data_IF_891602568515
#
_entry.id   IF_891602568515
#
_cell.length_a   1.000
_cell.length_b   1.000
_cell.length_c   1.000
_cell.angle_alpha   90.00
_cell.angle_beta   90.00
_cell.angle_gamma   90.00
#
_symmetry.space_group_name_H-M   'P 1'
#
loop_
_entity.id
_entity.type
_entity.pdbx_description
1 polymer ?
#
# COMPACT_ATOMS: atom_id res chain seq x y z
N UNK A 1 -24.60 12.86 -1.80
CA UNK A 1 -23.69 12.18 -2.89
C UNK A 1 -22.81 11.31 -3.05
N UNK A 2 -23.04 10.07 -3.67
CA UNK A 2 -22.09 8.82 -3.33
C UNK A 2 -20.35 9.55 -4.37
N UNK A 3 -19.90 8.90 -3.34
CA UNK A 3 -18.12 9.26 -4.24
C UNK A 3 -17.69 8.04 -4.99
N UNK A 4 -16.75 7.78 -5.67
CA UNK A 4 -16.29 6.78 -6.63
C UNK A 4 -16.22 5.93 -5.99
N UNK A 5 -15.46 6.12 -4.73
CA UNK A 5 -14.72 4.97 -3.47
C UNK A 5 -15.91 3.92 -2.86
N UNK A 6 -17.24 4.97 -2.30
CA UNK A 6 -18.19 4.57 -1.86
C UNK A 6 -19.18 3.61 -2.90
N UNK A 7 -19.28 3.81 -4.30
CA UNK A 7 -19.86 3.23 -5.21
C UNK A 7 -19.08 1.82 -5.36
N UNK A 8 -18.01 2.00 -5.22
CA UNK A 8 -17.27 0.65 -5.98
C UNK A 8 -17.43 -0.17 -4.51
N UNK A 9 -17.04 0.15 -3.30
CA UNK A 9 -17.27 -0.73 -1.99
C UNK A 9 -18.98 -1.03 -1.45
N UNK A 10 -19.10 -0.48 -2.49
CA UNK A 10 -21.14 -1.05 -2.33
C UNK A 10 -21.04 -2.40 -3.33
N UNK A 11 -20.44 -1.82 -4.62
CA UNK A 11 -20.48 -2.93 -5.74
C UNK A 11 -19.94 -4.25 -4.77
N UNK A 12 -18.54 -4.05 -4.05
CA UNK A 12 -17.61 -5.11 -3.71
C UNK A 12 -19.04 -5.83 -2.32
N UNK A 13 -19.72 -5.26 -2.05
CA UNK A 13 -20.25 -5.91 -0.66
C UNK A 13 -21.25 -6.67 -1.34
N UNK A 14 -21.63 -6.54 -2.68
CA UNK A 14 -23.40 -7.32 -3.23
C UNK A 14 -22.26 -8.67 -3.48
N UNK A 15 -21.32 -9.15 -3.20
CA UNK A 15 -20.75 -10.32 -3.18
C UNK A 15 -20.10 -10.53 -1.60
N UNK A 16 -21.34 -10.89 -0.72
CA UNK A 16 -20.99 -11.15 0.68
C UNK A 16 -20.01 -12.22 0.88
N UNK A 17 -19.82 -13.01 0.36
CA UNK A 17 -19.15 -13.88 0.49
C UNK A 17 -17.65 -13.93 0.14
N UNK A 18 -17.68 -13.51 -0.89
CA UNK A 18 -16.21 -12.84 -1.06
C UNK A 18 -15.39 -11.22 0.13
N UNK A 19 -16.22 -10.89 0.23
CA UNK A 19 -16.34 -9.65 1.41
C UNK A 19 -15.96 -10.24 2.43
N UNK A 20 -16.85 -10.99 3.23
CA UNK A 20 -16.68 -11.85 4.40
C UNK A 20 -15.13 -12.70 4.19
N UNK A 21 -14.77 -13.55 3.25
CA UNK A 21 -13.64 -14.18 3.30
C UNK A 21 -12.23 -13.27 2.57
N UNK A 22 -12.26 -11.86 2.13
CA UNK A 22 -11.77 -10.91 2.08
C UNK A 22 -11.32 -10.11 3.60
N UNK A 23 -12.02 -9.79 4.19
CA UNK A 23 -12.30 -9.61 5.90
C UNK A 23 -11.08 -10.34 6.90
N UNK A 24 -11.80 -11.64 6.54
CA UNK A 24 -11.20 -12.38 7.53
C UNK A 24 -10.04 -12.96 7.19
N UNK A 25 -9.43 -12.72 5.97
CA UNK A 25 -8.28 -13.48 5.41
C UNK A 25 -6.95 -12.51 5.74
N UNK A 26 -7.70 -11.09 5.76
CA UNK A 26 -6.69 -9.99 6.25
C UNK A 26 -6.35 -10.06 7.96
N UNK A 27 -7.53 -10.29 8.39
CA UNK A 27 -7.58 -10.35 9.53
C UNK A 27 -6.74 -11.43 10.57
N UNK A 28 -6.83 -12.85 9.93
CA UNK A 28 -6.06 -13.44 10.26
C UNK A 28 -4.73 -13.29 10.00
N UNK A 29 -3.70 -12.51 9.22
CA UNK A 29 -2.56 -11.90 8.48
C UNK A 29 -2.40 -11.10 9.76
N UNK A 30 -3.27 -10.14 10.03
CA UNK A 30 -2.85 -9.30 11.41
C UNK A 30 -3.34 -9.65 12.77
N UNK A 31 -3.88 -10.73 13.00
CA UNK A 31 -3.66 -11.88 14.23
C UNK A 31 -2.18 -12.38 14.21
N UNK A 32 -1.91 -13.07 12.94
CA UNK A 32 -0.58 -13.31 12.94
C UNK A 32 0.55 -12.45 13.34
N UNK A 33 0.90 -11.31 12.87
CA UNK A 33 1.36 -9.84 13.07
C UNK A 33 1.65 -9.95 14.72
N UNK A 34 0.53 -10.01 15.06
CA UNK A 34 0.08 -9.65 16.56
C UNK A 34 0.84 -10.13 17.41
N UNK A 35 0.94 -11.31 17.06
CA UNK A 35 1.32 -12.67 17.86
C UNK A 35 2.76 -12.50 17.49
N UNK A 36 4.05 -12.28 16.52
CA UNK A 36 4.62 -12.02 16.15
C UNK A 36 5.53 -10.69 17.16
N UNK A 37 4.89 -10.06 16.90
CA UNK A 37 5.24 -8.69 17.66
C UNK A 37 5.67 -8.61 18.95
N UNK A 38 4.81 -9.46 19.77
CA UNK A 38 4.60 -9.84 21.09
C UNK A 38 5.73 -10.88 21.62
N UNK A 39 6.30 -11.49 20.68
CA UNK A 39 7.20 -12.37 20.49
C UNK A 39 8.88 -11.05 20.65
N UNK A 40 8.67 -10.50 20.76
CA UNK A 40 10.01 -9.01 20.12
C UNK A 40 9.90 -8.69 21.39
N UNK A 41 10.53 -8.41 22.27
CA UNK A 41 10.28 -7.73 24.15
C UNK A 41 10.78 -6.68 23.30
N UNK A 42 11.77 -6.28 22.63
CA UNK A 42 12.10 -4.84 22.23
C UNK A 42 11.38 -4.19 20.73
N UNK A 43 10.49 -4.82 20.80
CA UNK A 43 9.34 -4.55 19.34
C UNK A 43 9.07 -2.68 19.53
N UNK A 44 8.91 -2.06 20.17
CA UNK A 44 8.74 -0.68 20.33
C UNK A 44 9.99 0.12 20.25
N UNK A 45 11.01 -0.32 20.84
CA UNK A 45 12.15 0.24 20.65
C UNK A 45 12.86 0.24 19.53
N UNK A 46 12.35 -0.87 18.77
CA UNK A 46 13.19 -0.85 16.99
C UNK A 46 11.78 -0.37 16.22
N UNK A 47 10.69 -0.15 16.58
CA UNK A 47 9.83 0.62 16.06
C UNK A 47 10.33 2.73 15.64
N UNK A 48 10.23 3.09 17.27
CA UNK A 48 11.47 4.20 17.68
C UNK A 48 12.55 4.25 17.01
N UNK A 49 13.66 3.14 16.45
CA UNK A 49 14.67 3.11 15.73
C UNK A 49 14.90 3.04 14.42
N UNK A 50 13.65 2.53 14.20
CA UNK A 50 13.54 2.21 12.27
C UNK A 50 12.95 4.03 12.17
N UNK A 51 11.86 4.33 12.82
CA UNK A 51 11.69 6.00 12.88
C UNK A 51 11.93 7.20 12.48
N UNK A 52 13.53 7.03 13.82
CA UNK A 52 14.51 7.40 13.69
C UNK A 52 15.78 7.96 12.47
N UNK A 53 15.78 6.32 12.15
CA UNK A 53 16.78 5.84 11.26
C UNK A 53 16.18 6.82 9.54
N UNK A 54 14.61 6.52 9.91
CA UNK A 54 14.05 6.96 8.36
C UNK A 54 14.37 8.32 8.66
N UNK A 55 13.68 8.58 9.72
CA UNK A 55 13.45 10.76 9.52
C UNK A 55 15.18 11.03 9.35
N UNK A 56 16.41 10.26 10.08
CA UNK A 56 17.62 10.52 9.38
C UNK A 56 18.11 10.97 8.50
N UNK A 57 17.79 9.16 7.37
CA UNK A 57 17.80 9.42 5.75
C UNK A 57 17.35 9.87 5.33
N UNK A 58 16.08 10.81 5.04
CA UNK A 58 15.32 11.95 4.79
C UNK A 58 15.90 13.18 5.11
N UNK A 59 16.66 13.52 6.55
CA UNK A 59 17.41 14.77 6.38
C UNK A 59 18.63 14.58 6.22
N UNK A 60 19.23 13.93 5.44
CA UNK A 60 20.26 13.72 4.74
C UNK A 60 20.32 13.11 3.64
N UNK A 61 19.18 12.94 2.53
CA UNK A 61 19.03 12.30 1.58
C UNK A 61 20.03 12.59 0.56
N UNK A 62 20.33 13.50 0.33
CA UNK A 62 21.29 14.15 -1.06
C UNK A 62 23.10 13.71 -0.56
N UNK A 63 23.06 13.73 1.09
CA UNK A 63 24.34 13.23 1.35
C UNK A 63 24.53 11.51 0.49
N UNK A 64 23.62 10.70 1.52
CA UNK A 64 23.66 9.22 1.44
C UNK A 64 22.73 8.85 -0.36
N UNK A 65 22.45 9.29 -0.92
CA UNK A 65 22.22 8.96 -2.40
C UNK A 65 23.80 9.19 -2.92
N UNK A 66 24.21 10.20 -2.68
CA UNK A 66 25.57 10.40 -3.47
C UNK A 66 26.48 9.50 -2.87
N UNK A 67 26.73 9.19 -1.22
CA UNK A 67 27.01 7.95 -1.17
C UNK A 67 27.09 6.79 -1.76
N UNK A 68 25.80 6.36 -1.86
CA UNK A 68 25.31 5.02 -2.63
C UNK A 68 25.89 5.59 -3.93
N UNK A 69 25.72 6.01 -4.19
CA UNK A 69 26.12 6.23 -6.43
C UNK A 69 27.39 6.03 -5.78
N UNK A 70 28.55 6.33 -5.43
CA UNK A 70 29.78 6.35 -5.75
C UNK A 70 30.41 5.19 -5.71
N UNK A 71 29.46 4.36 -4.27
CA UNK A 71 29.98 2.75 -3.40
C UNK A 71 29.51 2.05 -4.94
N UNK A 72 28.44 2.15 -5.30
CA UNK A 72 27.77 1.41 -6.20
C UNK A 72 28.42 0.89 -7.43
N UNK A 73 28.64 2.19 -7.87
CA UNK A 73 30.09 2.97 -9.23
C UNK A 73 30.95 1.92 -9.21
N UNK A 74 31.79 2.26 -7.83
CA UNK A 74 33.45 1.38 -7.42
C UNK A 74 33.03 0.20 -7.59
N UNK A 75 32.00 -0.66 -7.12
CA UNK A 75 31.36 -1.64 -7.04
C UNK A 75 31.19 -2.50 -8.62
N UNK A 76 30.87 -1.26 -9.56
CA UNK A 76 31.12 -1.98 -11.00
C UNK A 76 29.42 -1.87 -11.60
N UNK A 77 28.37 -1.03 -10.92
CA UNK A 77 27.22 -0.79 -11.57
C UNK A 77 27.39 0.49 -11.73
N UNK A 78 26.14 0.60 -12.62
CA UNK A 78 25.57 1.73 -13.49
C UNK A 78 24.64 2.59 -13.14
N UNK A 79 24.52 3.38 -12.41
CA UNK A 79 23.78 4.23 -11.80
C UNK A 79 23.41 5.27 -12.48
N UNK A 80 22.05 5.49 -12.92
CA UNK A 80 20.94 6.55 -13.46
C UNK A 80 20.15 7.32 -12.75
N UNK A 81 19.87 8.28 -12.82
CA UNK A 81 18.47 9.49 -12.22
C UNK A 81 17.24 9.38 -13.13
N UNK A 82 15.93 9.37 -12.04
CA UNK A 82 15.06 9.64 -12.87
C UNK A 82 14.30 10.73 -12.13
N UNK A 83 13.66 11.35 -12.78
CA UNK A 83 13.06 12.65 -12.40
C UNK A 83 11.48 12.46 -11.82
N UNK A 84 11.28 11.25 -13.15
CA UNK A 84 9.78 10.82 -12.72
C UNK A 84 9.66 9.51 -13.87
N UNK A 85 8.15 9.71 -13.85
CA UNK A 85 7.63 7.72 -14.40
C UNK A 85 8.19 7.72 -15.86
N UNK A 86 8.16 8.96 -15.98
CA UNK A 86 8.50 9.13 -18.10
C UNK A 86 9.91 8.64 -18.16
N UNK A 87 10.65 9.37 -17.57
CA UNK A 87 12.00 9.33 -18.01
C UNK A 87 12.71 7.94 -17.10
N UNK A 88 12.05 7.34 -16.31
CA UNK A 88 12.26 5.96 -15.35
C UNK A 88 12.41 5.21 -16.33
N UNK A 89 10.78 5.14 -17.19
CA UNK A 89 10.81 3.90 -18.42
C UNK A 89 11.28 4.12 -19.66
N UNK A 90 11.65 5.71 -19.79
CA UNK A 90 12.51 5.40 -20.93
C UNK A 90 14.45 5.48 -20.78
N UNK A 91 14.90 5.69 -19.72
CA UNK A 91 15.95 4.75 -19.38
C UNK A 91 16.03 3.03 -19.41
N UNK A 92 14.91 2.06 -18.61
CA UNK A 92 14.90 1.07 -18.69
C UNK A 92 14.74 0.71 -20.34
N UNK A 93 13.90 1.22 -21.12
CA UNK A 93 13.68 0.99 -22.88
C UNK A 93 14.93 0.95 -23.26
N UNK A 94 15.82 2.22 -22.79
CA UNK A 94 16.65 2.22 -23.63
C UNK A 94 18.06 1.39 -23.28
N UNK A 95 17.99 0.71 -22.13
CA UNK A 95 18.95 -0.06 -21.55
C UNK A 95 18.69 -1.59 -22.14
N UNK A 96 17.75 -1.97 -22.06
CA UNK A 96 16.72 -3.40 -23.26
C UNK A 96 17.11 -2.93 -24.47
N UNK A 97 16.95 -2.27 -25.77
CA UNK A 97 16.78 -1.88 -26.21
C UNK A 97 18.33 -1.83 -26.93
N UNK A 98 19.14 -1.41 -26.23
CA UNK A 98 20.70 -1.43 -25.93
C UNK A 98 21.30 -2.52 -26.14
N UNK A 99 20.96 -3.65 -25.44
CA UNK A 99 21.36 -4.83 -25.37
C UNK A 99 20.27 -5.99 -26.22
N UNK A 100 19.61 -5.51 -27.20
CA UNK A 100 18.38 -6.03 -28.13
C UNK A 100 17.63 -7.48 -27.50
N UNK A 101 17.42 -7.12 -25.93
CA UNK A 101 16.59 -7.54 -24.81
C UNK A 101 14.47 -7.24 -25.86
N UNK A 102 13.87 -8.71 -26.40
CA UNK A 102 13.20 -9.36 -26.04
C UNK A 102 12.34 -9.92 -25.31
N UNK A 103 12.87 -10.51 -24.56
CA UNK A 103 12.19 -11.57 -23.49
C UNK A 103 12.87 -10.75 -22.12
N UNK A 104 11.77 -9.94 -21.27
CA UNK A 104 12.50 -9.56 -19.72
C UNK A 104 11.36 -10.01 -18.88
N UNK A 105 11.97 -10.34 -17.56
CA UNK A 105 11.50 -11.03 -16.85
C UNK A 105 11.39 -9.97 -15.65
N UNK A 106 10.66 -9.72 -14.78
CA UNK A 106 10.83 -9.03 -13.87
C UNK A 106 9.79 -9.94 -11.98
N UNK A 107 10.63 -9.42 -11.30
CA UNK A 107 10.13 -9.47 -9.88
C UNK A 107 9.53 -8.50 -8.97
N UNK A 108 8.33 -8.66 -8.28
CA UNK A 108 7.72 -7.44 -7.79
C UNK A 108 8.10 -6.18 -7.66
N UNK A 109 7.80 -5.42 -8.13
CA UNK A 109 8.26 -4.07 -8.09
C UNK A 109 6.55 -2.84 -7.97
N UNK A 110 6.82 -2.27 -6.90
CA UNK A 110 5.69 -1.62 -6.52
C UNK A 110 6.25 -0.15 -7.39
N UNK A 111 7.38 0.08 -7.59
CA UNK A 111 7.86 1.38 -8.22
C UNK A 111 7.64 1.12 -9.76
N UNK A 112 7.44 -0.06 -10.29
CA UNK A 112 7.42 -0.09 -11.86
C UNK A 112 5.93 -0.09 -12.09
N UNK A 113 5.16 -0.49 -11.18
CA UNK A 113 3.24 -0.05 -11.19
C UNK A 113 3.40 1.12 -10.73
N UNK A 114 3.50 1.78 -9.81
CA UNK A 114 3.30 3.70 -10.07
C UNK A 114 3.98 4.21 -11.04
N UNK A 115 4.71 3.85 -11.71
CA UNK A 115 5.41 4.12 -13.07
C UNK A 115 5.07 4.24 -14.46
N UNK A 116 4.18 2.96 -14.38
CA UNK A 116 3.53 2.07 -15.52
C UNK A 116 4.45 1.40 -16.52
N UNK A 117 5.61 0.52 -16.01
CA UNK A 117 6.51 0.51 -16.88
C UNK A 117 6.23 -0.76 -17.56
N UNK A 118 5.43 -1.73 -17.22
CA UNK A 118 4.65 -2.88 -17.93
C UNK A 118 4.29 -2.41 -19.19
N UNK A 119 3.35 -2.03 -18.77
CA UNK A 119 2.08 -1.63 -19.84
C UNK A 119 3.17 -0.63 -21.23
N UNK A 120 4.09 0.18 -20.77
CA UNK A 120 4.81 1.23 -21.55
C UNK A 120 5.88 0.15 -21.96
N UNK A 121 6.47 -1.06 -21.69
CA UNK A 121 7.30 -1.89 -22.43
C UNK A 121 6.92 -2.98 -23.57
N UNK A 122 5.58 -2.87 -23.06
CA UNK A 122 5.07 -3.96 -24.02
C UNK A 122 4.51 -2.91 -25.06
N UNK A 123 4.24 -2.15 -24.89
CA UNK A 123 3.58 -1.29 -25.73
C UNK A 123 5.08 -1.14 -27.41
N UNK A 124 6.43 -0.81 -26.79
CA UNK A 124 7.46 -0.91 -26.88
C UNK A 124 7.89 -2.08 -27.78
N UNK A 125 7.13 -3.36 -27.66
CA UNK A 125 7.18 -4.71 -28.02
C UNK A 125 7.84 -5.27 -27.05
N UNK A 126 8.32 -5.40 -26.20
CA UNK A 126 9.05 -6.30 -25.34
C UNK A 126 7.94 -7.46 -24.03
N UNK A 127 8.47 -8.36 -24.49
CA UNK A 127 7.85 -9.23 -23.66
C UNK A 127 7.96 -9.18 -22.11
N UNK A 128 7.37 -8.67 -21.58
CA UNK A 128 7.54 -8.33 -20.00
C UNK A 128 7.01 -9.66 -19.17
N UNK A 129 7.48 -10.28 -18.44
CA UNK A 129 7.20 -11.16 -17.44
C UNK A 129 7.18 -11.33 -15.92
N UNK A 130 5.87 -11.30 -15.54
CA UNK A 130 6.10 -10.89 -13.92
C UNK A 130 6.65 -12.48 -13.15
N UNK A 131 7.61 -12.33 -12.07
CA UNK A 131 8.05 -13.57 -11.80
C UNK A 131 7.38 -14.21 -10.65
N UNK A 132 6.55 -13.04 -9.97
CA UNK A 132 6.04 -13.20 -8.55
C UNK A 132 4.68 -13.66 -8.81
N UNK A 133 4.64 -15.09 -7.93
CA UNK A 133 2.92 -15.68 -8.71
C UNK A 133 1.65 -14.61 -8.65
N UNK A 134 1.99 -14.07 -7.47
CA UNK A 134 0.56 -13.26 -7.80
C UNK A 134 0.42 -12.25 -8.82
N UNK A 135 1.42 -11.36 -8.46
CA UNK A 135 1.80 -10.79 -10.13
C UNK A 135 1.65 -11.33 -11.28
N UNK A 136 2.25 -12.55 -11.34
CA UNK A 136 1.79 -13.77 -12.63
C UNK A 136 0.43 -14.03 -12.86
N UNK A 137 -0.94 -13.96 -11.89
CA UNK A 137 -2.07 -14.53 -11.93
C UNK A 137 -2.65 -13.55 -12.23
N UNK A 138 -2.36 -12.05 -11.76
CA UNK A 138 -2.99 -10.70 -12.29
C UNK A 138 -2.64 -10.67 -13.71
N UNK A 139 -1.21 -10.36 -14.12
CA UNK A 139 -0.83 -10.36 -15.00
C UNK A 139 -1.60 -10.59 -16.59
N UNK A 140 -1.85 -12.45 -16.18
CA UNK A 140 -2.39 -13.34 -17.07
C UNK A 140 -4.32 -13.01 -17.18
N UNK A 141 -5.03 -12.34 -15.96
CA UNK A 141 -5.82 -11.86 -16.10
C UNK A 141 -6.13 -10.72 -16.36
N UNK A 142 -4.96 -9.77 -16.62
CA UNK A 142 -5.31 -8.37 -16.92
C UNK A 142 -6.06 -7.28 -15.78
N UNK A 143 -5.47 -7.82 -14.38
CA UNK A 143 -6.08 -6.93 -13.42
C UNK A 143 -4.93 -6.74 -12.67
N UNK A 144 -5.31 -5.27 -11.69
CA UNK A 144 -4.50 -4.97 -11.12
C UNK A 144 -3.80 -5.31 -9.60
N UNK A 145 -2.99 -4.84 -9.00
CA UNK A 145 -3.30 -5.40 -7.71
C UNK A 145 -3.94 -4.74 -6.67
N UNK A 146 -4.40 -5.58 -5.61
CA UNK A 146 -5.38 -5.13 -5.17
C UNK A 146 -5.09 -4.95 -3.86
N UNK A 147 -3.59 -5.72 -3.15
CA UNK A 147 -2.84 -5.31 -2.26
C UNK A 147 -1.15 -5.42 -2.15
N UNK A 148 -0.84 -4.08 -1.56
CA UNK A 148 1.02 -4.37 -1.36
C UNK A 148 1.97 -5.63 -1.77
N UNK A 149 1.08 -6.92 -0.71
CA UNK A 149 2.76 -8.06 -0.56
C UNK A 149 1.79 -8.88 -0.87
N UNK A 150 0.24 -9.20 -0.95
CA UNK A 150 -0.58 -10.27 -1.53
C UNK A 150 -1.13 -9.63 -2.79
N UNK A 151 -0.57 -9.63 -3.88
CA UNK A 151 -1.42 -8.68 -4.51
C UNK A 151 -2.94 -9.17 -5.44
N UNK A 152 -3.00 -10.64 -5.60
CA UNK A 152 -3.97 -11.73 -6.05
C UNK A 152 -5.15 -11.62 -4.97
N UNK A 153 -4.99 -11.38 -3.54
CA UNK A 153 -5.79 -11.66 -2.42
C UNK A 153 -7.08 -11.52 -2.75
N UNK A 154 -7.72 -11.00 -3.33
CA UNK A 154 -8.88 -11.29 -3.97
C UNK A 154 -9.46 -12.21 -4.91
N UNK A 155 -8.57 -12.86 -5.52
CA UNK A 155 -8.65 -14.00 -6.35
C UNK A 155 -8.90 -15.57 -5.78
N UNK A 156 -10.16 -15.85 -6.04
CA UNK A 156 -10.05 -17.19 -5.56
C UNK A 156 -9.21 -18.37 -5.99
N UNK A 157 -8.98 -19.42 -5.50
CA UNK A 157 -8.18 -20.32 -5.91
C UNK A 157 -8.94 -21.15 -7.18
N UNK A 158 -10.38 -21.20 -7.17
CA UNK A 158 -11.06 -21.63 -8.00
C UNK A 158 -11.09 -20.87 -9.46
N UNK A 159 -10.71 -19.84 -9.47
CA UNK A 159 -10.70 -18.91 -10.41
C UNK A 159 -9.19 -19.16 -11.19
N UNK A 160 -8.34 -19.49 -10.00
CA UNK A 160 -6.64 -19.37 -10.69
C UNK A 160 -6.67 -20.77 -10.94
N UNK A 161 -7.86 -21.88 -10.45
CA UNK A 161 -7.50 -23.33 -11.40
C UNK A 161 -8.21 -22.94 -13.20
N UNK A 162 -9.19 -22.55 -12.91
CA UNK A 162 -9.76 -21.88 -14.13
C UNK A 162 -9.04 -21.16 -15.57
N UNK A 163 -8.00 -20.08 -14.63
CA UNK A 163 -7.15 -19.56 -15.52
C UNK A 163 -5.74 -20.50 -15.92
N UNK A 164 -5.71 -20.85 -15.24
CA UNK A 164 -4.39 -22.02 -15.41
C UNK A 164 -4.96 -23.40 -16.24
N UNK A 165 -6.24 -23.36 -16.56
CA UNK A 165 -6.80 -24.18 -17.23
C UNK A 165 -5.98 -24.08 -18.47
N UNK A 166 -6.68 -22.86 -19.00
CA UNK A 166 -6.96 -21.73 -20.25
C UNK A 166 -4.93 -21.82 -20.88
N UNK A 167 -4.30 -20.81 -19.31
CA UNK A 167 -3.15 -20.54 -19.97
C UNK A 167 -2.02 -21.18 -19.63
N UNK A 168 -2.34 -22.51 -19.17
CA UNK A 168 -1.35 -23.40 -18.85
C UNK A 168 -1.47 -24.88 -18.90
N UNK A 169 -2.69 -25.28 -19.84
CA UNK A 169 -3.73 -26.59 -20.12
C UNK A 169 -3.59 -27.71 -18.66
N UNK A 170 -3.70 -26.76 -17.10
CA UNK A 170 -4.31 -28.27 -16.41
C UNK A 170 -5.00 -28.74 -16.68
N UNK A 171 -5.30 -29.07 -15.41
CA UNK A 171 -6.44 -30.52 -15.67
C UNK A 171 -7.94 -29.53 -15.32
N UNK A 172 -8.88 -29.59 -15.94
CA UNK A 172 -10.41 -28.64 -15.42
C UNK A 172 -10.36 -29.39 -13.82
N UNK A 173 -10.79 -28.39 -13.43
CA UNK A 173 -11.40 -28.68 -11.97
C UNK A 173 -10.51 -28.91 -10.40
N UNK A 174 -9.40 -29.07 -10.70
CA UNK A 174 -8.12 -29.30 -10.22
C UNK A 174 -7.46 -27.69 -9.33
N UNK A 175 -8.43 -27.61 -8.44
CA UNK A 175 -8.14 -26.83 -7.49
C UNK A 175 -7.15 -26.85 -6.36
N UNK A 176 -6.22 -27.67 -6.38
CA UNK A 176 -5.08 -28.18 -4.90
C UNK A 176 -4.40 -27.01 -5.22
N UNK A 177 -3.39 -26.39 -4.56
CA UNK A 177 -3.09 -25.62 -4.34
C UNK A 177 -1.17 -25.86 -4.38
N UNK A 178 -0.87 -27.41 -4.18
CA UNK A 178 0.36 -27.70 -4.46
C UNK A 178 0.09 -28.14 -6.00
N UNK A 179 -0.86 -28.47 -6.46
CA UNK A 179 -1.12 -29.09 -8.34
C UNK A 179 -0.43 -27.42 -8.89
N UNK A 180 -1.22 -26.48 -8.61
CA UNK A 180 -1.34 -25.22 -9.14
C UNK A 180 -0.34 -24.37 -8.83
N UNK A 181 0.22 -24.22 -7.68
CA UNK A 181 1.78 -23.96 -7.92
C UNK A 181 2.74 -24.65 -8.42
N UNK A 182 3.08 -26.14 -8.42
CA UNK A 182 4.00 -26.97 -9.59
C UNK A 182 3.31 -25.90 -11.03
N UNK A 183 2.36 -26.09 -11.28
CA UNK A 183 1.97 -25.91 -12.68
C UNK A 183 2.38 -24.24 -12.91
N UNK A 184 2.27 -22.99 -12.02
CA UNK A 184 3.17 -22.04 -12.28
C UNK A 184 4.63 -22.29 -12.48
N UNK A 185 5.14 -22.99 -11.47
CA UNK A 185 6.49 -22.95 -11.33
C UNK A 185 7.30 -23.75 -13.03
N UNK A 186 6.23 -24.73 -13.16
CA UNK A 186 6.93 -25.35 -14.63
C UNK A 186 6.43 -24.15 -15.62
N UNK A 187 5.71 -23.17 -15.73
CA UNK A 187 5.25 -22.33 -16.84
C UNK A 187 6.29 -21.41 -16.46
N UNK A 188 6.76 -21.05 -15.41
CA UNK A 188 7.19 -19.46 -15.25
C UNK A 188 9.31 -20.30 -15.40
N UNK A 189 9.56 -21.47 -15.19
CA UNK A 189 10.75 -21.94 -15.25
C UNK A 189 11.59 -21.78 -16.86
N UNK A 190 10.45 -21.91 -17.83
CA UNK A 190 11.08 -21.95 -19.41
C UNK A 190 10.94 -20.20 -19.80
N UNK A 191 10.27 -19.60 -18.92
CA UNK A 191 10.89 -17.81 -18.58
C UNK A 191 11.88 -17.29 -18.23
N UNK A 192 12.21 -17.83 -17.00
CA UNK A 192 13.34 -17.95 -16.37
C UNK A 192 15.12 -18.15 -17.30
N UNK A 193 14.95 -19.14 -18.10
CA UNK A 193 15.48 -19.26 -18.75
C UNK A 193 15.96 -18.62 -20.13
N UNK A 194 14.73 -18.28 -20.85
CA UNK A 194 14.56 -17.59 -21.86
C UNK A 194 14.87 -15.92 -21.74
N UNK A 195 14.76 -15.65 -20.64
CA UNK A 195 14.86 -14.11 -20.09
C UNK A 195 16.62 -13.64 -20.90
N UNK A 196 16.68 -12.77 -21.38
CA UNK A 196 17.86 -11.70 -21.58
C UNK A 196 17.96 -10.68 -20.44
N UNK A 197 17.08 -10.23 -20.14
CA UNK A 197 17.52 -9.38 -18.69
C UNK A 197 16.28 -9.64 -17.58
N UNK A 198 17.11 -9.31 -16.61
CA UNK A 198 16.12 -9.34 -15.43
C UNK A 198 15.74 -8.32 -14.18
N UNK A 199 14.85 -7.69 -14.18
CA UNK A 199 14.88 -6.71 -12.91
C UNK A 199 13.86 -7.15 -11.70
N UNK A 200 14.56 -6.60 -10.49
CA UNK A 200 14.13 -6.79 -9.56
C UNK A 200 13.95 -4.76 -8.66
N UNK A 201 12.99 -4.99 -7.82
CA UNK A 201 12.61 -3.45 -6.84
C UNK A 201 13.68 -3.65 -5.52
N UNK A 202 13.83 -2.58 -4.82
CA UNK A 202 14.86 -3.00 -4.09
C UNK A 202 13.72 -2.52 -3.06
N UNK A 203 13.80 -3.31 -1.95
CA UNK A 203 13.40 -3.45 -0.77
C UNK A 203 14.14 -2.04 0.28
N UNK A 204 15.62 -1.73 0.45
CA UNK A 204 16.41 -0.94 0.69
C UNK A 204 17.49 -0.65 0.11
N UNK A 205 18.05 0.45 0.14
CA UNK A 205 19.52 0.86 -0.30
C UNK A 205 20.46 0.86 0.39
N UNK A 206 21.38 0.68 0.78
CA UNK A 206 22.78 0.70 1.66
C UNK A 206 23.66 1.89 0.99
N UNK A 207 23.85 2.89 1.52
CA UNK A 207 24.77 4.43 1.48
C UNK A 207 26.14 3.30 1.55
N UNK A 208 26.67 3.30 2.67
CA UNK A 208 27.91 2.78 2.93
C UNK A 208 28.39 1.91 2.17
N UNK A 209 27.53 1.06 1.32
CA UNK A 209 28.59 -0.32 0.45
C UNK A 209 28.02 -0.22 -0.70
N UNK A 210 26.81 0.56 -1.03
CA UNK A 210 26.21 0.97 -2.61
C UNK A 210 25.82 -0.49 -3.16
N UNK A 211 25.42 -1.47 -1.61
CA UNK A 211 24.47 -2.54 -2.19
C UNK A 211 22.72 -1.98 -2.16
N UNK A 212 22.02 -3.07 -2.54
CA UNK A 212 20.59 -2.82 -2.56
C UNK A 212 19.99 -4.18 -2.09
N UNK A 213 19.21 -4.58 -1.42
CA UNK A 213 18.79 -5.11 -0.75
C UNK A 213 17.17 -6.10 -1.64
N UNK A 214 16.94 -6.97 -1.61
CA UNK A 214 15.31 -7.42 -1.82
C UNK A 214 14.79 -8.77 -0.45
N UNK A 215 13.82 -7.93 -0.71
CA UNK A 215 13.49 -9.67 0.63
C UNK A 215 12.44 -9.92 -0.01
N UNK A 216 12.22 -11.33 -0.13
CA UNK A 216 11.00 -11.81 -1.29
C UNK A 216 11.05 -13.77 -0.36
N UNK A 217 9.49 -14.33 -0.17
CA UNK A 217 9.82 -15.22 0.12
C UNK A 217 9.74 -16.70 -1.13
N UNK A 218 9.68 -16.09 -2.29
CA UNK A 218 9.46 -16.76 -3.40
C UNK A 218 11.13 -17.45 -4.55
N UNK A 219 11.86 -16.97 -3.86
CA UNK A 219 13.17 -16.70 -4.76
C UNK A 219 13.29 -16.43 -6.00
N UNK A 220 12.06 -15.96 -6.29
CA UNK A 220 12.17 -15.45 -7.92
C UNK A 220 13.30 -14.09 -8.51
N UNK A 221 13.03 -13.11 -7.22
CA UNK A 221 14.11 -12.47 -7.56
C UNK A 221 15.48 -13.00 -7.99
N UNK A 222 15.66 -13.63 -6.74
CA UNK A 222 17.23 -14.56 -7.03
C UNK A 222 17.42 -15.24 -7.92
N UNK A 223 16.39 -15.72 -8.49
CA UNK A 223 16.44 -16.68 -9.75
C UNK A 223 16.14 -15.77 -11.08
N UNK A 224 15.95 -14.86 -11.30
CA UNK A 224 15.47 -14.09 -12.40
C UNK A 224 17.01 -13.28 -12.36
N UNK A 225 17.54 -12.49 -11.36
CA UNK A 225 18.86 -12.02 -11.52
C UNK A 225 20.50 -12.90 -11.46
N UNK A 226 19.66 -14.09 -11.46
CA UNK A 226 21.22 -15.44 -11.69
C UNK A 226 21.14 -15.86 -12.66
N UNK A 227 20.04 -15.69 -13.60
CA UNK A 227 20.21 -16.28 -15.48
C UNK A 227 20.33 -14.97 -16.49
N UNK A 228 19.88 -14.07 -16.41
CA UNK A 228 20.54 -13.38 -17.29
C UNK A 228 21.63 -12.54 -17.09
N UNK A 229 22.53 -11.90 -17.86
CA UNK A 229 23.59 -11.23 -17.63
C UNK A 229 23.53 -9.45 -17.47
N UNK A 230 22.48 -9.08 -18.00
CA UNK A 230 21.56 -7.89 -17.88
C UNK A 230 20.95 -7.64 -16.92
N UNK A 231 21.37 -6.96 -15.95
CA UNK A 231 20.32 -7.10 -14.24
C UNK A 231 20.15 -5.62 -14.43
N UNK A 232 18.89 -4.84 -13.84
CA UNK A 232 18.50 -3.69 -13.66
C UNK A 232 17.79 -3.66 -12.30
N UNK A 233 18.22 -2.94 -11.39
CA UNK A 233 17.52 -2.30 -9.97
C UNK A 233 16.65 -0.99 -10.08
N UNK A 234 15.66 -1.24 -9.58
CA UNK A 234 15.19 0.41 -9.27
C UNK A 234 14.24 0.55 -7.69
N UNK A 235 14.56 1.65 -7.31
CA UNK A 235 14.02 1.78 -6.29
C UNK A 235 13.70 3.68 -6.16
N UNK A 236 12.89 3.97 -5.21
CA UNK A 236 12.48 5.59 -5.08
C UNK A 236 13.58 5.71 -4.07
N UNK A 237 13.74 7.17 -3.86
CA UNK A 237 14.63 7.89 -3.27
C UNK A 237 14.23 7.75 -1.43
N UNK A 238 13.13 7.40 -1.27
CA UNK A 238 13.08 6.94 -0.01
C UNK A 238 13.72 5.49 0.90
N UNK A 239 14.01 5.05 -0.13
CA UNK A 239 14.52 3.53 0.46
C UNK A 239 16.14 3.52 0.95
N UNK A 240 16.47 4.80 0.76
CA UNK A 240 17.95 4.58 1.20
C UNK A 240 18.21 4.52 2.98
N UNK A 241 18.76 3.99 3.04
CA UNK A 241 19.27 3.75 4.20
C UNK A 241 20.99 3.87 4.89
N UNK A 242 21.13 4.67 5.96
CA UNK A 242 22.87 4.42 5.85
C UNK A 242 24.25 3.48 5.56
N UNK A 243 23.59 2.71 6.77
CA UNK A 243 24.40 1.65 6.90
C UNK A 243 23.54 0.10 7.37
N UNK A 244 24.55 -1.32 7.36
CA UNK A 244 24.12 -2.42 7.66
C UNK A 244 23.21 -2.41 8.62
N UNK A 245 23.77 -1.79 9.84
CA UNK A 245 23.12 -1.53 11.23
C UNK A 245 22.21 -1.33 11.23
N UNK A 246 21.57 -0.08 10.86
CA UNK A 246 20.73 0.29 10.22
C UNK A 246 19.86 -0.40 9.71
N UNK A 247 20.24 -1.23 8.43
CA UNK A 247 19.59 -2.10 7.64
C UNK A 247 19.15 -3.72 8.36
N UNK A 248 20.15 -3.95 9.61
CA UNK A 248 19.20 -4.77 10.07
C UNK A 248 17.97 -4.60 11.57
N UNK A 249 17.86 -3.18 11.45
CA UNK A 249 16.51 -2.77 12.44
C UNK A 249 15.22 -3.12 11.11
N UNK A 250 15.35 -3.02 10.07
CA UNK A 250 14.35 -3.24 9.36
C UNK A 250 14.14 -4.44 9.16
N UNK A 251 15.21 -5.30 8.92
CA UNK A 251 15.20 -6.79 8.08
C UNK A 251 14.33 -7.52 9.58
N UNK A 252 14.13 -6.79 10.60
CA UNK A 252 13.66 -7.77 12.27
C UNK A 252 12.29 -7.15 11.71
N UNK A 253 11.53 -5.89 11.36
CA UNK A 253 10.30 -5.42 11.60
C UNK A 253 9.84 -5.78 10.18
N UNK A 254 10.28 -5.82 9.26
CA UNK A 254 9.22 -5.82 7.44
C UNK A 254 8.34 -7.33 7.72
N UNK A 255 8.77 -8.17 7.51
CA UNK A 255 7.93 -9.74 7.56
C UNK A 255 7.09 -9.84 8.45
N UNK A 256 7.58 -9.31 9.80
CA UNK A 256 6.77 -9.33 10.80
C UNK A 256 5.45 -8.56 10.66
N UNK A 257 6.26 -7.44 10.60
CA UNK A 257 4.72 -6.47 10.16
C UNK A 257 3.82 -6.66 9.00
N UNK A 258 4.32 -7.20 8.18
CA UNK A 258 3.17 -7.95 6.87
C UNK A 258 2.63 -8.78 6.84
N UNK A 259 3.58 -9.92 6.96
CA UNK A 259 3.23 -11.09 7.07
C UNK A 259 3.08 -12.31 8.43
N UNK A 260 3.38 -11.34 9.31
CA UNK A 260 4.04 -12.85 10.63
C UNK A 260 5.08 -13.15 10.55
N UNK A 261 6.01 -13.18 9.72
CA UNK A 261 7.26 -14.23 9.42
C UNK A 261 8.27 -13.42 10.42
N UNK A 262 8.95 -14.23 11.00
CA UNK A 262 10.26 -13.24 12.03
C UNK A 262 11.19 -12.87 11.01
N UNK A 263 11.32 -13.33 9.38
CA UNK A 263 12.06 -12.76 8.59
C UNK A 263 11.64 -12.96 7.09
N UNK A 264 11.98 -12.83 6.07
CA UNK A 264 11.69 -13.33 4.62
C UNK A 264 12.44 -14.72 4.91
N UNK A 265 11.71 -14.81 3.91
CA UNK A 265 12.90 -16.39 3.21
C UNK A 265 14.32 -16.39 2.69
N UNK A 266 14.68 -15.16 1.89
CA UNK A 266 15.11 -15.08 0.93
C UNK A 266 15.21 -13.01 1.60
N UNK A 267 16.19 -12.80 2.41
CA UNK A 267 17.06 -11.22 2.35
C UNK A 267 18.49 -11.36 1.68
N UNK A 268 18.45 -11.12 0.28
CA UNK A 268 19.44 -11.09 -0.65
C UNK A 268 19.85 -9.85 -0.75
N UNK A 269 21.16 -9.85 -0.34
CA UNK A 269 22.30 -8.54 -0.57
C UNK A 269 22.84 -8.15 -2.39
N UNK A 270 22.68 -7.30 -2.71
CA UNK A 270 22.97 -7.24 -4.55
C UNK A 270 24.26 -6.16 -4.58
N UNK A 271 25.33 -6.64 -4.79
CA UNK A 271 26.25 -5.48 -4.50
C UNK A 271 27.35 -5.22 -5.99
N UNK A 272 27.29 -6.12 -6.68
CA UNK A 272 28.08 -6.35 -7.58
C UNK A 272 27.55 -7.04 -8.84
N UNK A 273 27.55 -6.44 -9.98
CA UNK A 273 27.44 -7.31 -11.49
C UNK A 273 27.72 -8.88 -11.16
N UNK A 274 27.40 -9.60 -11.79
CA UNK A 274 27.52 -11.38 -11.79
C UNK A 274 28.79 -11.13 -12.78
N UNK A 275 29.54 -12.14 -12.67
CA UNK A 275 30.74 -12.27 -13.27
C UNK A 275 30.05 -12.42 -15.09
N UNK A 276 30.52 -11.56 -16.12
CA UNK A 276 30.20 -11.31 -17.23
C UNK A 276 29.17 -10.80 -17.53
N UNK A 277 28.19 -10.23 -16.65
CA UNK A 277 27.33 -8.91 -16.96
C UNK A 277 27.61 -7.95 -16.08
N UNK A 278 26.43 -7.52 -16.65
CA UNK A 278 26.45 -5.64 -16.21
C UNK A 278 25.25 -5.41 -15.22
N UNK A 279 24.82 -4.53 -14.19
CA UNK A 279 24.43 -3.95 -13.49
C UNK A 279 23.75 -2.70 -13.46
N UNK A 280 22.38 -2.03 -13.44
CA UNK A 280 22.05 -1.05 -13.83
C UNK A 280 21.14 -1.04 -12.62
N UNK A 281 21.26 0.47 -12.20
CA UNK A 281 20.69 0.57 -10.90
C UNK A 281 19.68 1.92 -11.41
N UNK A 282 18.74 2.22 -11.10
CA UNK A 282 17.93 3.39 -11.55
C UNK A 282 17.27 4.27 -9.90
N UNK A 283 17.79 5.12 -9.75
CA UNK A 283 17.59 5.48 -8.29
C UNK A 283 16.05 6.86 -8.83
N UNK A 284 15.08 6.39 -8.33
CA UNK A 284 13.72 7.65 -8.68
C UNK A 284 13.27 8.50 -7.90
N UNK A 285 12.53 9.61 -8.55
CA UNK A 285 12.34 10.67 -7.25
C UNK A 285 10.55 10.60 -7.87
N UNK A 286 10.06 10.67 -8.32
CA UNK A 286 8.68 10.79 -8.95
C UNK A 286 7.88 11.21 -7.69
N UNK A 287 8.41 12.66 -7.65
CA UNK A 287 7.65 13.07 -6.42
C UNK A 287 7.59 12.90 -5.28
N UNK A 288 9.05 12.81 -4.66
CA UNK A 288 9.35 12.17 -3.75
C UNK A 288 10.33 13.27 -2.40
N UNK A 289 10.74 13.83 -3.26
CA UNK A 289 11.21 15.25 -3.09
C UNK A 289 10.29 16.46 -3.03
N UNK A 290 9.29 16.31 -3.04
CA UNK A 290 8.11 17.08 -2.76
C UNK A 290 7.65 16.70 -1.83
N UNK A 291 7.47 15.31 -1.40
CA UNK A 291 6.98 15.28 0.03
C UNK A 291 7.69 15.68 1.11
N UNK A 292 8.85 15.48 0.49
CA UNK A 292 10.24 15.85 1.92
C UNK A 292 10.22 17.28 1.97
N UNK A 293 9.73 18.03 0.92
CA UNK A 293 9.19 19.61 1.43
C UNK A 293 8.35 19.99 2.18
N UNK A 294 7.29 18.97 2.09
CA UNK A 294 6.03 18.91 3.08
C UNK A 294 5.97 18.55 5.10
N UNK A 295 6.56 19.10 5.20
CA UNK A 295 6.68 19.02 6.61
C UNK A 295 5.62 18.27 7.16
N UNK A 296 4.39 18.42 7.13
CA UNK A 296 3.16 17.82 7.41
C UNK A 296 3.11 15.91 7.06
N UNK A 297 3.77 15.99 5.70
CA UNK A 297 3.64 14.45 5.37
C UNK A 297 4.66 14.30 4.91
N UNK A 298 6.02 14.10 5.34
CA UNK A 298 7.29 13.67 5.51
C UNK A 298 7.82 12.58 5.51
N UNK A 299 6.59 12.02 6.99
CA UNK A 299 6.72 10.79 7.63
C UNK A 299 5.95 9.81 6.39
N UNK A 300 5.46 10.11 5.35
CA UNK A 300 4.87 9.31 4.57
C UNK A 300 6.35 8.53 3.56
N UNK A 301 7.79 9.42 3.84
CA UNK A 301 8.52 8.95 3.05
C UNK A 301 9.42 7.62 3.86
N UNK A 302 8.46 7.37 5.15
CA UNK A 302 9.17 6.11 6.21
C UNK A 302 8.45 4.91 5.72
N UNK A 303 7.40 5.22 4.83
CA UNK A 303 7.12 3.83 4.45
C UNK A 303 7.67 2.44 3.77
N UNK A 304 7.81 1.33 4.74
CA UNK A 304 8.27 0.52 4.05
C UNK A 304 7.65 -0.56 3.15
N UNK A 305 6.59 -0.19 3.08
CA UNK A 305 5.32 -0.64 1.80
C UNK A 305 4.90 -1.88 2.54
N UNK A 306 5.04 -2.47 3.96
CA UNK A 306 4.91 -3.52 4.29
C UNK A 306 3.96 -4.33 4.40
N UNK A 307 2.72 -3.37 4.04
CA UNK A 307 1.26 -3.61 3.64
C UNK A 307 0.22 -3.83 5.45
N UNK A 308 1.01 -3.52 6.78
CA UNK A 308 0.38 -3.82 7.65
C UNK A 308 -0.66 -2.83 8.13
N UNK A 309 -0.81 -1.64 7.43
CA UNK A 309 -2.04 -0.51 8.15
C UNK A 309 -3.10 -1.32 6.60
N UNK A 310 -2.79 -1.91 5.66
CA UNK A 310 -3.77 -2.33 4.96
C UNK A 310 -4.58 -3.59 5.86
N UNK A 311 -3.68 -4.72 6.18
CA UNK A 311 -4.34 -5.92 7.07
C UNK A 311 -5.52 -5.57 8.14
N UNK A 312 -4.97 -4.18 9.20
CA UNK A 312 -5.98 -3.82 9.85
C UNK A 312 -6.95 -3.02 9.85
N UNK A 313 -7.04 -2.24 8.62
CA UNK A 313 -8.07 -1.06 8.54
C UNK A 313 -9.58 -1.73 8.11
N UNK A 314 -10.26 -1.59 9.12
CA UNK A 314 -11.98 -2.05 8.69
C UNK A 314 -12.83 -1.50 7.45
N UNK A 315 -11.86 -0.16 7.08
CA UNK A 315 -12.72 -0.23 5.39
C UNK A 315 -11.95 -0.58 4.81
N UNK A 316 -10.45 -1.42 4.51
CA UNK A 316 -9.89 -1.15 3.31
C UNK A 316 -10.49 -3.02 3.24
N UNK A 317 -10.48 -3.76 4.50
CA UNK A 317 -10.91 -5.33 4.45
C UNK A 317 -12.17 -5.29 4.35
N UNK A 318 -13.17 -4.52 4.04
CA UNK A 318 -14.84 -4.74 3.71
C UNK A 318 -15.16 -4.00 2.15
N UNK A 319 -14.09 -3.06 2.17
CA UNK A 319 -14.21 -2.29 0.52
C UNK A 319 -13.61 -2.77 -0.51
N UNK A 320 -12.69 -3.76 -0.13
CA UNK A 320 -11.41 -4.38 -1.03
C UNK A 320 -10.89 -3.06 -1.89
N UNK A 321 -9.66 -3.62 -2.35
CA UNK A 321 -8.68 -2.75 -2.71
C UNK A 321 -8.91 -1.76 -3.77
N UNK A 322 -10.01 -2.73 -4.67
CA UNK A 322 -10.80 -2.03 -6.10
C UNK A 322 -11.49 -0.69 -5.52
N UNK A 323 -11.78 -0.10 -4.19
CA UNK A 323 -12.55 0.67 -4.22
C UNK A 323 -11.80 2.01 -4.00
N UNK A 324 -10.29 1.79 -3.90
CA UNK A 324 -9.77 2.89 -3.53
C UNK A 324 -9.15 3.55 -5.39
N UNK A 325 -9.08 4.68 -5.38
CA UNK A 325 -9.01 5.23 -7.19
C UNK A 325 -7.12 5.66 -7.31
N UNK A 326 -6.55 5.37 -6.05
CA UNK A 326 -4.96 5.28 -6.20
C UNK A 326 -4.66 3.81 -6.44
N UNK A 327 -3.66 3.52 -7.25
CA UNK A 327 -3.38 2.33 -7.33
C UNK A 327 -2.69 1.33 -6.05
N UNK A 328 -2.06 1.80 -4.83
CA UNK A 328 -1.94 1.89 -3.69
C UNK A 328 -3.41 1.86 -2.53
N UNK A 329 -3.54 0.53 -2.55
CA UNK A 329 -5.05 1.16 -1.59
C UNK A 329 -4.99 0.87 -0.26
N UNK A 330 -5.96 1.75 0.71
CA UNK A 330 -5.87 1.44 2.10
C UNK A 330 -4.66 3.00 2.89
N UNK A 331 -4.61 2.72 3.93
CA UNK A 331 -4.60 4.61 4.30
C UNK A 331 -3.11 5.03 4.00
N UNK A 332 -1.60 4.03 3.62
CA UNK A 332 -0.58 4.99 2.96
C UNK A 332 -0.93 5.42 1.46
N UNK A 333 -1.68 4.29 0.82
CA UNK A 333 -2.29 4.52 -0.51
C UNK A 333 -3.46 5.95 -0.42
N UNK A 334 -4.14 6.12 0.50
CA UNK A 334 -5.03 7.39 0.72
C UNK A 334 -3.90 9.08 0.73
N UNK A 335 -2.82 8.92 1.51
CA UNK A 335 -1.83 9.57 1.94
C UNK A 335 -1.12 9.75 0.65
N UNK A 336 -0.82 8.88 -0.02
CA UNK A 336 0.21 8.96 -1.45
C UNK A 336 -1.04 10.07 -2.92
N UNK A 337 -1.88 9.18 -2.49
CA UNK A 337 -2.44 9.81 -3.51
C UNK A 337 -2.85 11.18 -3.10
N UNK A 338 -3.26 11.50 -2.33
CA UNK A 338 -3.53 13.01 -1.99
C UNK A 338 -1.94 14.01 -2.15
N UNK A 339 -1.27 12.96 -1.86
CA UNK A 339 0.48 13.87 -2.51
C UNK A 339 0.74 14.18 -3.53
N UNK A 340 0.35 12.99 -4.80
CA UNK A 340 0.48 13.51 -6.05
C UNK A 340 -0.69 14.16 -6.43
N UNK A 341 -2.12 14.10 -6.01
CA UNK A 341 -2.60 14.88 -6.98
C UNK A 341 -4.16 15.01 -5.82
N UNK A 342 -4.30 16.19 -5.14
CA UNK A 342 -5.05 16.35 -4.31
C UNK A 342 -6.41 16.31 -4.61
N UNK A 343 -6.78 16.62 -5.64
CA UNK A 343 -8.10 17.06 -6.82
C UNK A 343 -8.64 15.71 -7.70
N UNK A 344 -7.63 14.82 -7.60
CA UNK A 344 -8.27 13.69 -8.05
C UNK A 344 -8.50 12.38 -7.10
N UNK A 345 -7.85 12.65 -6.01
CA UNK A 345 -7.70 11.74 -4.62
C UNK A 345 -8.64 11.40 -3.93
N UNK A 346 -9.76 12.96 -3.76
CA UNK A 346 -10.00 13.55 -2.48
C UNK A 346 -10.80 12.30 -2.06
N UNK A 347 -11.59 11.71 -2.79
CA UNK A 347 -12.74 11.00 -2.47
C UNK A 347 -11.99 9.90 -1.65
N UNK A 348 -11.14 9.17 -1.64
CA UNK A 348 -10.33 8.14 -0.46
C UNK A 348 -10.45 8.80 1.01
N UNK A 349 -10.16 10.17 0.88
CA UNK A 349 -10.11 10.47 2.09
C UNK A 349 -11.17 10.52 3.30
N UNK A 350 -12.36 10.62 2.46
CA UNK A 350 -13.65 9.98 3.14
C UNK A 350 -14.12 8.92 3.41
N UNK A 351 -13.53 7.79 2.84
CA UNK A 351 -13.40 6.04 3.45
C UNK A 351 -12.71 6.09 4.72
N UNK A 352 -11.43 7.19 5.32
CA UNK A 352 -11.02 6.72 6.76
C UNK A 352 -12.02 7.10 7.59
N UNK A 353 -12.25 6.38 8.50
CA UNK A 353 -12.70 6.00 9.73
C UNK A 353 -12.31 6.56 11.36
N UNK A 354 -10.93 7.08 10.97
CA UNK A 354 -10.00 7.71 12.24
C UNK A 354 -9.64 6.86 12.95
N UNK A 355 -9.92 5.31 13.16
CA UNK A 355 -10.31 4.55 14.41
C UNK A 355 -8.09 4.35 14.11
N UNK A 356 -7.25 5.05 13.66
CA UNK A 356 -6.18 5.27 14.11
C UNK A 356 -5.18 3.67 14.44
N UNK A 357 -6.02 2.71 14.02
CA UNK A 357 -5.19 0.89 13.93
C UNK A 357 -4.00 0.87 13.25
N UNK A 358 -4.19 1.68 11.78
CA UNK A 358 -2.91 1.75 10.72
C UNK A 358 -1.97 2.42 11.44
N UNK A 359 -1.70 3.71 11.83
CA UNK A 359 -0.67 4.14 13.06
C UNK A 359 0.07 3.70 13.85
N UNK A 360 -1.03 2.60 14.86
CA UNK A 360 -0.87 1.67 15.82
C UNK A 360 0.09 0.70 15.49
N UNK A 361 -0.23 0.19 14.37
CA UNK A 361 1.08 -1.23 13.76
C UNK A 361 1.85 -0.97 12.79
N UNK A 362 1.99 0.71 12.56
CA UNK A 362 3.03 0.93 11.78
C UNK A 362 4.32 0.61 12.19
N UNK A 363 5.61 -0.38 11.47
CA UNK A 363 6.62 -0.23 12.44
C UNK A 363 7.24 0.70 11.90
N UNK A 364 7.22 1.34 10.73
CA UNK A 364 8.06 2.93 11.24
C UNK A 364 7.47 3.62 11.17
N UNK A 365 6.52 4.00 12.38
CA UNK A 365 5.42 5.14 12.97
C UNK A 365 5.15 6.41 12.04
N UNK A 366 4.83 5.83 10.72
CA UNK A 366 4.35 6.76 10.04
C UNK A 366 2.55 7.31 10.34
N UNK A 367 2.57 8.47 10.09
CA UNK A 367 1.48 8.96 10.64
C UNK A 367 0.35 9.34 10.25
N UNK A 368 -0.08 7.95 9.99
CA UNK A 368 -1.38 8.04 8.71
C UNK A 368 -2.46 8.10 9.04
N UNK A 369 -3.24 8.25 10.09
CA UNK A 369 -4.22 8.34 10.68
C UNK A 369 -4.47 10.54 11.04
N UNK A 370 -3.15 10.79 11.72
CA UNK A 370 -3.08 12.02 11.43
C UNK A 370 -3.07 12.84 10.04
N UNK A 371 -2.18 12.34 9.53
CA UNK A 371 -1.83 12.94 8.10
C UNK A 371 -3.61 12.98 6.89
N UNK A 372 -4.41 11.77 7.38
CA UNK A 372 -5.86 11.64 6.79
C UNK A 372 -6.34 12.84 7.34
N UNK A 373 -6.56 13.13 9.09
CA UNK A 373 -7.15 14.10 9.16
C UNK A 373 -6.97 15.30 8.77
N UNK A 374 -5.46 15.65 8.38
CA UNK A 374 -5.00 16.78 8.32
C UNK A 374 -5.31 17.46 6.72
N UNK A 375 -5.58 15.92 5.63
CA UNK A 375 -6.43 16.14 4.45
C UNK A 375 -7.40 16.77 4.27
N UNK A 376 -8.81 16.20 5.38
CA UNK A 376 -9.64 16.34 5.83
C UNK A 376 -10.13 17.73 6.14
N UNK A 377 -9.25 18.31 6.83
CA UNK A 377 -9.32 19.82 6.92
C UNK A 377 -8.28 20.73 5.62
N UNK A 378 -7.86 20.11 5.06
CA UNK A 378 -7.54 20.60 3.76
C UNK A 378 -8.68 20.77 2.47
N UNK A 379 -8.90 19.30 2.81
CA UNK A 379 -10.23 19.44 1.52
C UNK A 379 -11.22 20.38 1.72
N UNK A 380 -11.55 20.99 2.83
CA UNK A 380 -12.61 22.25 3.09
C UNK A 380 -12.16 23.34 2.42
N UNK A 381 -10.56 24.05 2.36
CA UNK A 381 -9.89 24.59 2.00
C UNK A 381 -10.06 25.09 -0.07
N UNK A 382 -9.96 23.81 -0.64
CA UNK A 382 -9.86 23.21 -1.73
C UNK A 382 -11.68 23.18 -2.55
N UNK A 383 -12.69 23.44 -2.08
CA UNK A 383 -14.09 23.83 -2.15
C UNK A 383 -14.55 22.28 -2.76
N UNK A 384 -13.86 21.17 -2.52
CA UNK A 384 -14.28 20.07 -2.72
C UNK A 384 -15.79 19.22 -2.18
N UNK A 385 -16.42 19.98 -1.08
CA UNK A 385 -16.86 19.54 -0.16
C UNK A 385 -18.17 20.28 -1.06
N UNK A 386 -19.41 19.24 -0.88
CA UNK A 386 -20.62 19.61 -1.32
C UNK A 386 -21.27 20.17 -0.43
N UNK A 387 -22.23 21.27 -1.29
CA UNK A 387 -23.43 22.76 -0.89
C UNK A 387 -23.75 22.32 0.38
N UNK A 388 -24.46 20.89 0.28
CA UNK A 388 -25.24 20.35 1.27
C UNK A 388 -24.36 19.94 2.72
N UNK A 389 -23.13 19.38 2.65
CA UNK A 389 -22.30 18.94 3.61
C UNK A 389 -21.72 20.54 4.20
N UNK A 390 -21.66 21.84 3.39
CA UNK A 390 -21.13 22.51 3.79
C UNK A 390 -22.16 23.19 5.26
N UNK A 391 -23.29 23.33 4.89
CA UNK A 391 -24.78 23.36 5.00
C UNK A 391 -24.91 22.77 6.35
N UNK A 392 -24.90 21.57 6.56
CA UNK A 392 -24.75 20.30 7.75
C UNK A 392 -23.53 21.13 8.76
N UNK A 393 -22.30 21.00 8.03
CA UNK A 393 -21.30 21.06 8.85
C UNK A 393 -21.47 22.88 9.33
N UNK A 394 -22.02 23.85 9.18
CA UNK A 394 -22.20 25.19 9.13
C UNK A 394 -23.23 25.13 10.42
N UNK A 395 -24.33 24.12 10.55
CA UNK A 395 -25.62 24.57 11.23
C UNK A 395 -24.86 23.75 12.25
N UNK A 396 -24.13 22.32 12.30
CA UNK A 396 -23.38 21.50 14.01
C UNK A 396 -22.43 22.40 14.31
N UNK A 397 -22.00 23.18 13.28
CA UNK A 397 -20.69 24.37 14.35
C UNK A 397 -21.32 24.78 14.86
N UNK A 398 -22.69 25.67 14.81
CA UNK A 398 -23.65 27.04 15.44
C UNK A 398 -23.98 25.72 16.44
N UNK A 399 -24.86 24.91 16.40
CA UNK A 399 -24.80 24.71 17.41
C UNK A 399 -23.91 23.60 18.63
N UNK A 400 -22.74 23.42 18.51
CA UNK A 400 -21.69 23.10 18.82
C UNK A 400 -21.12 24.22 19.41
N UNK A 401 -21.26 25.46 18.83
CA UNK A 401 -20.23 26.75 19.73
C UNK A 401 -21.93 27.58 20.59
N UNK A 402 -22.82 27.08 20.63
CA UNK A 402 -23.18 27.57 21.97
C UNK A 402 -24.05 26.66 22.63
N UNK A 403 -23.61 26.59 23.81
CA UNK A 403 -23.84 25.23 24.68
C UNK A 403 -25.43 25.29 25.82
N UNK A 404 -25.84 26.67 25.01
CA UNK A 404 -27.71 26.62 25.69
C UNK A 404 -28.30 25.94 24.61
N UNK A 405 -28.13 26.16 22.94
CA UNK A 405 -28.57 25.52 22.34
C UNK A 405 -28.56 23.93 21.30
N UNK A 406 -26.94 23.38 22.27
CA UNK A 406 -26.68 22.28 22.18
C UNK A 406 -27.32 21.31 23.52
N UNK A 407 -27.38 22.34 24.57
CA UNK A 407 -28.06 21.50 25.45
C UNK A 407 -29.88 21.31 25.18
N UNK A 408 -30.11 22.46 25.05
CA UNK A 408 -31.74 22.18 24.21
C UNK A 408 -31.59 21.25 23.43
N UNK A 409 -31.12 20.98 22.47
CA UNK A 409 -31.57 20.28 21.33
C UNK A 409 -31.12 18.44 22.17
N UNK A 410 -29.90 18.54 23.20
CA UNK A 410 -30.01 16.97 23.19
C UNK A 410 -31.27 16.62 24.49
N UNK A 411 -31.32 17.45 24.72
CA UNK A 411 -33.02 17.61 26.14
C UNK A 411 -33.92 16.74 25.40
N UNK A 412 -34.21 17.41 24.27
CA UNK A 412 -35.03 16.94 23.16
C UNK A 412 -34.66 16.04 22.01
N UNK A 413 -33.67 15.94 22.17
CA UNK A 413 -33.15 14.56 21.20
C UNK A 413 -34.23 13.01 21.51
N UNK A 414 -34.37 12.59 22.95
CA UNK A 414 -35.40 11.54 22.58
C UNK A 414 -36.79 11.44 22.21
N UNK A 415 -37.25 12.82 21.50
CA UNK A 415 -38.23 13.10 20.48
C UNK A 415 -38.12 12.25 18.97
N UNK A 416 -37.19 12.18 18.76
CA UNK A 416 -36.67 11.26 17.17
C UNK A 416 -37.04 9.79 17.78
N UNK A 417 -37.14 8.79 18.62
CA UNK A 417 -37.49 7.98 19.06
C UNK A 417 -38.97 7.42 18.42
N UNK A 418 -39.67 8.64 18.46
CA UNK A 418 -40.96 8.48 18.27
C UNK A 418 -41.51 8.81 16.54
N UNK A 419 -40.33 9.10 16.13
CA UNK A 419 -40.74 9.34 14.75
C UNK A 419 -40.92 8.46 13.88
N UNK A 420 -42.07 8.18 12.99
CA UNK A 420 -42.51 7.16 11.89
C UNK A 420 -40.78 6.44 11.16
N UNK A 421 -40.27 5.32 11.08
CA UNK A 421 -39.25 4.90 10.33
C UNK A 421 -39.08 5.75 8.92
N UNK A 422 -40.54 6.02 8.42
CA UNK A 422 -40.01 6.54 6.71
C UNK A 422 -39.57 7.92 6.69
N UNK A 423 -39.71 8.64 8.38
CA UNK A 423 -38.78 9.63 8.02
C UNK A 423 -37.53 10.26 9.22
N UNK A 424 -36.83 8.88 9.36
CA UNK A 424 -35.84 8.54 10.01
C UNK A 424 -35.27 8.14 8.59
N UNK A 425 -35.52 6.83 7.96
CA UNK A 425 -34.74 6.18 7.10
C UNK A 425 -35.88 6.53 5.66
N UNK A 426 -34.59 7.55 4.92
CA UNK A 426 -35.44 8.04 3.64
C UNK A 426 -34.18 8.19 3.11
N UNK A 427 -34.27 8.64 1.72
CA UNK A 427 -33.12 8.71 0.44
C UNK A 427 -32.47 10.32 1.03
N UNK A 428 -32.79 11.05 2.18
CA UNK A 428 -32.19 12.00 2.40
C UNK A 428 -30.97 11.84 3.37
N UNK A 429 -31.37 10.92 4.36
CA UNK A 429 -30.58 10.44 5.42
C UNK A 429 -29.50 9.17 5.38
N UNK A 430 -28.27 9.34 4.59
CA UNK A 430 -27.63 8.54 3.76
C UNK A 430 -27.26 7.44 5.27
N UNK A 431 -27.16 8.09 6.68
CA UNK A 431 -26.83 6.81 7.48
C UNK A 431 -27.95 5.91 7.72
N UNK A 432 -29.18 6.44 7.29
CA UNK A 432 -30.02 5.79 7.62
C UNK A 432 -30.68 4.34 6.79
N UNK A 433 -29.86 4.32 5.80
CA UNK A 433 -30.20 3.18 4.69
C UNK A 433 -29.73 2.06 4.95
N UNK A 434 -28.72 2.08 6.06
CA UNK A 434 -27.58 0.81 6.65
C UNK A 434 -27.30 0.88 7.53
N UNK A 435 -27.92 1.44 8.61
CA UNK A 435 -27.44 1.91 9.78
C UNK A 435 -29.06 1.65 10.70
N UNK A 436 -28.98 1.19 11.99
CA UNK A 436 -30.09 1.38 13.05
C UNK A 436 -29.84 2.55 13.76
N UNK A 437 -30.56 3.77 13.88
CA UNK A 437 -30.56 5.17 14.84
C UNK A 437 -30.88 4.37 16.04
N UNK A 438 -29.68 4.69 17.13
CA UNK A 438 -29.55 4.31 18.21
C UNK A 438 -31.23 4.89 18.90
N UNK A 439 -31.33 4.52 19.84
CA UNK A 439 -32.33 5.05 20.93
C UNK A 439 -31.46 6.43 21.45
N UNK A 440 -31.90 7.53 21.55
CA UNK A 440 -31.63 8.82 22.23
C UNK A 440 -32.52 8.59 23.77
N UNK A 441 -31.23 8.71 24.87
CA UNK A 441 -32.26 8.54 26.09
C UNK A 441 -32.87 9.95 26.15
N UNK A 442 -33.87 9.14 27.74
CA UNK A 442 -35.15 10.51 27.40
C UNK A 442 -34.34 11.82 28.18
N UNK A 443 -33.36 11.24 29.09
CA UNK A 443 -32.70 12.87 29.85
C UNK A 443 -31.07 12.71 29.37
N UNK A 444 -30.57 13.99 29.05
CA UNK A 444 -29.33 14.14 28.99
C UNK A 444 -28.40 13.91 29.40
N UNK A 445 -27.14 13.52 29.70
CA UNK A 445 -26.33 13.24 30.86
C UNK A 445 -25.98 14.83 31.27
N UNK A 446 -26.08 15.94 31.04
CA UNK A 446 -25.81 16.80 31.57
C UNK A 446 -27.34 16.81 32.79
N UNK A 447 -28.08 16.85 32.07
CA UNK A 447 -29.81 16.49 33.35
C UNK A 447 -29.67 15.86 34.28
N UNK A 448 -29.20 14.21 34.05
CA UNK A 448 -29.08 13.72 35.22
C UNK A 448 -27.59 14.38 35.80
N UNK A 449 -26.43 14.61 35.43
CA UNK A 449 -25.32 14.99 36.78
C UNK A 449 -26.10 16.32 37.23
N UNK A 450 -26.73 17.56 36.84
CA UNK A 450 -27.05 18.46 37.50
C UNK A 450 -28.52 17.42 38.42
N UNK A 451 -29.10 16.52 38.53
CA UNK A 451 -29.92 16.44 39.35
C UNK A 451 -29.46 15.00 40.37
N UNK A 452 -27.83 14.68 40.08
CA UNK A 452 -27.31 13.89 40.86
C UNK A 452 -27.75 12.57 40.76
N UNK A 453 -28.25 12.17 39.65
CA UNK A 453 -28.70 10.60 39.20
C UNK A 453 -27.41 10.03 38.70
N UNK A 454 -26.03 10.56 38.44
CA UNK A 454 -25.20 9.72 38.13
C UNK A 454 -23.83 10.47 38.59
N UNK A 455 -23.08 9.71 39.62
CA UNK A 455 -21.65 10.05 40.48
C UNK A 455 -20.37 10.24 39.41
#
# INVERSE_FOLDING_TARGET
MSTKHSKAAEKFQENRELAAWHDQTLWMMRAKRDKMSREVPEWEHLRDMASAIKMYSNSHLDQLLQEFEKNAQANGAHVYWAKDADEYCSIIYNILHGHNVHHFIKSKSMLAEECGLNEFLMQKGIDVVESDLGERILQLMHKKPSHIVVPAIHIKKEEIGELFVKEMGTEPGNNDQTYLTHAARKNLRHKFIEAEAAMTGANFAVASTGEFVVCTNEGNADMGTSQPKLQIAAFGLEKIVPDREALGVFTRLLARSGTGQPITTYTSHYRKPRKGGELHIIIVDNGRSNILADQEHVKTLNCLRCGACMNTCPVYRRSGGYSYTYFIPGPIGINLGMLKAPLHYYDNVSACSLCYSCQNVCPAKVDLADQIYRWRQKLDGLGVASSSKRVMSGGMKVLMEHPGLFNFALGHASWVNSFPRVMVYNGMNDWGKEHDMPQFAKESFNDMWKKGKVK
#
